data_IF_568746805933
#
_entry.id   IF_568746805933
#
_cell.length_a   1.000
_cell.length_b   1.000
_cell.length_c   1.000
_cell.angle_alpha   90.00
_cell.angle_beta   90.00
_cell.angle_gamma   90.00
#
_symmetry.space_group_name_H-M   'P 1'
#
loop_
_entity.id
_entity.type
_entity.pdbx_description
1 polymer ?
#
# COMPACT_ATOMS: atom_id res chain seq x y z
N UNK A 1 -13.66 -2.92 -17.84
CA UNK A 1 -11.78 -2.79 -17.03
C UNK A 1 -11.01 -4.00 -17.65
N UNK A 2 -10.41 -3.33 -18.62
CA UNK A 2 -9.34 -4.33 -19.28
C UNK A 2 -8.23 -4.88 -18.29
N UNK A 3 -8.48 -6.30 -18.11
CA UNK A 3 -7.34 -7.29 -17.35
C UNK A 3 -6.14 -7.11 -18.21
N UNK A 4 -5.36 -6.59 -18.31
CA UNK A 4 -3.64 -6.30 -18.81
C UNK A 4 -2.88 -7.76 -17.63
N UNK A 5 -2.33 -8.84 -18.48
CA UNK A 5 -1.25 -9.66 -18.82
C UNK A 5 0.33 -9.12 -18.49
N UNK A 6 0.72 -9.19 -17.69
CA UNK A 6 2.33 -8.95 -17.53
C UNK A 6 3.21 -9.40 -17.34
N UNK A 7 4.40 -10.35 -17.64
CA UNK A 7 5.20 -11.25 -17.67
C UNK A 7 6.44 -10.71 -16.43
N UNK A 8 7.06 -10.99 -15.85
CA UNK A 8 8.10 -10.31 -15.03
C UNK A 8 9.02 -11.65 -14.66
N UNK A 9 10.08 -11.47 -14.63
CA UNK A 9 11.32 -12.97 -14.33
C UNK A 9 11.09 -12.38 -12.87
N UNK A 10 10.73 -12.04 -11.60
CA UNK A 10 10.59 -12.19 -10.02
C UNK A 10 9.19 -11.66 -9.35
N UNK A 11 8.82 -11.96 -8.86
CA UNK A 11 7.79 -11.00 -7.84
C UNK A 11 8.15 -9.90 -7.49
N UNK A 12 9.34 -9.75 -7.01
CA UNK A 12 10.34 -8.47 -6.70
C UNK A 12 9.84 -7.58 -7.91
N UNK A 13 10.47 -7.95 -9.34
CA UNK A 13 10.00 -6.79 -10.33
C UNK A 13 8.58 -6.79 -10.55
N UNK A 14 7.68 -7.44 -10.55
CA UNK A 14 6.36 -7.33 -10.30
C UNK A 14 5.80 -6.60 -9.24
N UNK A 15 6.23 -6.79 -7.94
CA UNK A 15 5.76 -5.66 -7.12
C UNK A 15 6.38 -4.41 -7.05
N UNK A 16 7.89 -4.12 -7.88
CA UNK A 16 8.36 -2.72 -8.40
C UNK A 16 7.65 -2.28 -9.13
N UNK A 17 6.70 -2.47 -9.90
CA UNK A 17 6.52 -2.24 -11.39
C UNK A 17 4.89 -1.65 -11.19
N UNK A 18 4.50 -2.43 -10.31
CA UNK A 18 2.78 -2.51 -10.34
C UNK A 18 2.14 -2.45 -8.90
N UNK A 19 2.85 -2.50 -7.39
CA UNK A 19 2.42 -1.99 -6.35
C UNK A 19 2.26 -0.75 -6.53
N UNK A 20 1.43 0.45 -5.60
CA UNK A 20 1.10 1.47 -5.41
C UNK A 20 2.58 1.73 -4.29
N UNK A 21 2.93 3.29 -3.98
CA UNK A 21 3.42 3.97 -3.29
C UNK A 21 3.67 4.35 -1.96
N UNK A 22 3.84 3.88 -0.78
CA UNK A 22 3.67 4.36 0.31
C UNK A 22 3.69 6.04 0.30
N UNK A 23 2.87 7.12 0.65
CA UNK A 23 3.46 8.58 0.86
C UNK A 23 4.28 9.34 1.92
N UNK A 24 4.53 8.07 2.50
CA UNK A 24 4.71 8.98 3.84
C UNK A 24 6.74 7.88 3.52
N UNK A 25 6.53 7.09 3.72
CA UNK A 25 7.62 6.01 4.00
C UNK A 25 8.46 5.42 2.82
N UNK A 26 7.79 5.79 1.15
CA UNK A 26 8.25 5.23 -0.11
C UNK A 26 8.25 3.50 -0.18
N UNK A 27 7.57 2.71 0.48
CA UNK A 27 7.49 1.06 0.22
C UNK A 27 6.22 1.03 -0.22
N UNK A 28 7.00 -0.03 -1.16
CA UNK A 28 5.74 -0.85 -1.93
C UNK A 28 4.52 -1.37 -0.76
N UNK A 29 3.75 -1.12 -1.04
CA UNK A 29 2.10 -2.08 -0.47
C UNK A 29 1.85 -2.54 -1.14
N UNK A 30 1.67 -3.72 -0.68
CA UNK A 30 1.67 -5.49 -1.08
C UNK A 30 0.36 -5.74 -0.22
N UNK A 31 -0.24 -5.35 0.51
CA UNK A 31 -0.82 -5.97 1.78
C UNK A 31 -2.49 -4.49 1.44
N UNK A 32 -3.02 -4.92 2.66
CA UNK A 32 -4.42 -4.10 2.84
C UNK A 32 -3.93 -2.57 3.54
N UNK A 33 -3.03 -1.87 2.38
CA UNK A 33 -2.70 -0.38 2.76
C UNK A 33 -4.00 0.56 2.78
N UNK A 34 -3.72 1.28 3.67
CA UNK A 34 -5.36 2.35 3.89
C UNK A 34 -4.88 3.28 2.84
N UNK A 35 -6.39 4.26 2.52
CA UNK A 35 -6.18 5.60 1.25
C UNK A 35 -6.94 6.54 1.86
N UNK A 36 -6.50 7.82 1.92
CA UNK A 36 -7.29 8.65 2.32
C UNK A 36 -7.14 10.12 1.47
N UNK A 37 -7.91 10.48 0.76
CA UNK A 37 -7.79 11.50 -0.01
C UNK A 37 -7.01 11.40 -1.73
N UNK A 38 -6.59 10.43 -2.27
CA UNK A 38 -6.33 10.12 -2.92
C UNK A 38 -4.80 9.76 -2.61
N UNK A 39 -4.25 9.53 -1.36
CA UNK A 39 -2.77 9.43 -0.99
C UNK A 39 -3.23 8.00 -0.47
N UNK A 40 -2.10 7.10 -0.83
CA UNK A 40 -1.98 5.49 -0.06
C UNK A 40 -0.81 5.27 0.56
N UNK A 41 -1.02 4.52 1.96
CA UNK A 41 -0.24 4.37 3.12
C UNK A 41 -0.15 3.05 3.24
N UNK A 42 1.42 2.49 3.02
CA UNK A 42 1.27 0.88 3.96
C UNK A 42 0.24 0.63 5.46
N UNK A 43 0.16 1.36 5.99
CA UNK A 43 -0.02 1.33 7.23
C UNK A 43 -1.10 2.63 8.01
N UNK A 44 -1.71 2.31 8.91
CA UNK A 44 -2.25 3.57 9.48
C UNK A 44 -1.06 4.32 10.26
N UNK A 45 -0.17 4.10 11.18
CA UNK A 45 0.69 4.79 11.18
C UNK A 45 1.31 5.54 10.17
N UNK A 46 1.38 5.28 9.03
CA UNK A 46 2.36 6.54 7.91
C UNK A 46 1.31 7.19 7.59
N UNK A 47 -0.39 6.71 7.49
CA UNK A 47 -1.57 7.95 7.55
C UNK A 47 -1.61 9.20 8.59
N UNK A 48 -1.20 8.33 9.81
CA UNK A 48 -1.55 9.22 11.14
C UNK A 48 -0.48 10.44 10.86
N UNK A 49 1.20 9.88 10.69
CA UNK A 49 2.10 10.59 10.58
C UNK A 49 1.82 11.70 9.49
N UNK A 50 1.33 12.03 8.72
CA UNK A 50 0.78 12.56 7.55
C UNK A 50 -0.56 13.29 7.66
N UNK A 51 -1.19 13.50 8.86
CA UNK A 51 -1.90 14.14 9.60
C UNK A 51 -3.22 13.36 8.93
N UNK A 52 -3.63 12.13 8.70
CA UNK A 52 -4.74 11.44 8.14
C UNK A 52 -5.51 10.89 9.68
N UNK A 53 -6.21 10.88 9.98
CA UNK A 53 -7.38 10.69 11.30
C UNK A 53 -8.56 9.89 11.34
N UNK A 54 -8.34 8.70 11.64
CA UNK A 54 -10.05 8.10 12.31
C UNK A 54 -9.40 6.91 11.03
N UNK A 55 -8.44 7.08 10.67
CA UNK A 55 -8.47 5.14 9.90
C UNK A 55 -7.98 4.36 10.72
N UNK A 56 -8.79 3.16 10.24
CA UNK A 56 -8.64 2.06 11.28
C UNK A 56 -7.77 0.22 10.24
N UNK A 57 -6.79 0.02 10.48
CA UNK A 57 -5.87 -0.86 10.27
C UNK A 57 -7.08 -2.51 10.74
N UNK A 58 -7.16 -3.28 9.37
CA UNK A 58 -7.85 -4.59 9.82
C UNK A 58 -6.70 -5.68 9.91
N UNK A 59 -5.44 -5.08 10.44
CA UNK A 59 -4.65 -6.21 11.25
C UNK A 59 -4.86 -6.87 12.07
N UNK A 60 -5.50 -7.60 12.61
CA UNK A 60 -6.16 -8.57 13.51
C UNK A 60 -5.07 -8.82 14.93
N UNK A 61 -5.14 -9.12 15.54
CA UNK A 61 -4.09 -9.15 16.87
C UNK A 61 -3.09 -9.63 16.52
N UNK A 62 -1.87 -8.77 16.47
CA UNK A 62 -0.40 -9.35 16.39
C UNK A 62 -0.39 -10.97 17.71
N UNK A 63 -0.58 -11.74 17.24
CA UNK A 63 -0.68 -12.89 17.56
C UNK A 63 1.18 -13.86 17.14
#
# INVERSE_FOLDING_TARGET
MHGQSHVFDSFECAIHMLAPTCDHCECRIIGHGVESRGKYFCCVHCAESMGVEGLADRTGPHV
#
